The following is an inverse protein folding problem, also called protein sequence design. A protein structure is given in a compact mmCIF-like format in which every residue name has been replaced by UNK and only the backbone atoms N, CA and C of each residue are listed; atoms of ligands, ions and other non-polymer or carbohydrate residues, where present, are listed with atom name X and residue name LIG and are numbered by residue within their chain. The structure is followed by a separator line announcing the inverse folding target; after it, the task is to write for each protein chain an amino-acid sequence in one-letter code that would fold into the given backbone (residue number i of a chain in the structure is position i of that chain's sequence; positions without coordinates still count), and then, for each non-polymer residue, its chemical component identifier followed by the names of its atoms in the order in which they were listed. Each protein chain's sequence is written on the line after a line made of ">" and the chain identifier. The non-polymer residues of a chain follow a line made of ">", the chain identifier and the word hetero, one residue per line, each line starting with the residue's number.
data_IF_217887776884
#
_entry.id   IF_217887776884
#
_cell.length_a   1.000
_cell.length_b   1.000
_cell.length_c   1.000
_cell.angle_alpha   90.00
_cell.angle_beta   90.00
_cell.angle_gamma   90.00
#
_symmetry.space_group_name_H-M   'P 1'
#
loop_
_entity.id
_entity.type
_entity.pdbx_description
1 polymer ?
#
# COMPACT_ATOMS: atom_id res chain seq x y z
N UNK A 1 5.38 6.69 0.38
CA UNK A 1 5.22 6.47 -1.13
C UNK A 1 3.75 5.98 -1.18
N UNK A 2 2.70 6.64 -1.76
CA UNK A 2 1.15 6.63 -1.66
C UNK A 2 1.24 4.98 -2.72
N UNK A 3 0.01 4.56 -2.67
CA UNK A 3 -0.50 2.88 -2.75
C UNK A 3 -0.91 3.36 -4.27
N UNK A 4 -0.92 4.54 -4.34
CA UNK A 4 -1.39 4.89 -5.75
C UNK A 4 -1.05 4.13 -7.07
N UNK A 5 0.16 4.09 -7.29
CA UNK A 5 0.87 3.63 -8.75
C UNK A 5 -0.23 2.53 -8.60
N UNK A 6 -0.26 1.46 -7.75
CA UNK A 6 -0.88 -0.01 -7.75
C UNK A 6 -2.37 0.02 -8.60
N UNK A 7 -3.37 1.14 -7.98
CA UNK A 7 -4.22 1.76 -8.21
C UNK A 7 -4.52 1.84 -9.99
N UNK A 8 -3.33 2.56 -10.59
CA UNK A 8 -3.26 3.02 -12.21
C UNK A 8 -2.86 1.69 -12.78
N UNK A 9 -1.73 1.05 -12.10
CA UNK A 9 -1.83 0.02 -12.92
C UNK A 9 -2.99 -0.98 -12.81
N UNK A 10 -3.48 -1.37 -11.48
CA UNK A 10 -5.20 -2.33 -12.11
C UNK A 10 -5.89 -1.67 -13.05
N UNK A 11 -5.83 -0.18 -13.02
CA UNK A 11 -6.55 0.60 -14.11
C UNK A 11 -6.43 0.39 -15.28
N UNK A 12 -5.26 0.21 -15.96
CA UNK A 12 -4.32 0.03 -17.30
C UNK A 12 -5.01 -1.77 -17.41
N UNK A 13 -4.82 -2.71 -16.13
CA UNK A 13 -4.94 -4.11 -16.71
C UNK A 13 -6.33 -4.27 -16.82
N UNK A 14 -7.27 -3.53 -16.65
CA UNK A 14 -8.59 -3.78 -16.44
C UNK A 14 -8.73 -3.23 -17.65
N UNK A 15 -8.36 -2.04 -18.48
CA UNK A 15 -8.59 -1.72 -19.86
C UNK A 15 -7.85 -2.39 -20.75
N UNK A 16 -7.13 -3.20 -20.44
CA UNK A 16 -6.57 -4.41 -21.17
C UNK A 16 -7.53 -5.21 -21.04
N UNK A 17 -7.71 -5.86 -20.34
CA UNK A 17 -8.67 -7.07 -20.38
C UNK A 17 -10.43 -6.62 -21.26
N UNK A 18 -10.95 -5.45 -21.19
CA UNK A 18 -12.03 -4.93 -21.35
C UNK A 18 -11.93 -5.03 -23.25
N UNK A 19 -10.74 -4.39 -23.74
CA UNK A 19 -10.35 -4.43 -24.76
C UNK A 19 -10.12 -5.37 -25.78
N UNK A 20 -10.01 -6.46 -24.40
CA UNK A 20 -9.15 -7.89 -25.42
C UNK A 20 -10.32 -9.08 -25.14
N UNK A 21 -11.70 -8.80 -24.61
CA UNK A 21 -12.67 -9.56 -24.44
C UNK A 21 -12.47 -10.91 -23.36
N UNK A 22 -11.81 -9.96 -22.61
CA UNK A 22 -11.29 -10.71 -21.28
C UNK A 22 -12.46 -10.38 -19.95
N UNK A 23 -14.07 -10.75 -19.82
CA UNK A 23 -14.09 -9.90 -18.60
C UNK A 23 -14.77 -10.44 -17.60
N UNK A 24 -14.23 -11.81 -17.37
CA UNK A 24 -14.14 -12.27 -16.12
C UNK A 24 -12.26 -11.80 -15.03
N UNK A 25 -11.42 -11.29 -16.38
CA UNK A 25 -10.64 -10.43 -15.68
C UNK A 25 -10.49 -9.12 -15.23
N UNK A 26 -11.42 -8.68 -16.34
CA UNK A 26 -11.97 -7.28 -15.64
C UNK A 26 -12.34 -7.08 -14.74
N UNK A 27 -13.27 -8.27 -14.16
CA UNK A 27 -14.15 -7.92 -12.90
C UNK A 27 -13.30 -8.21 -11.60
N UNK A 28 -12.62 -9.23 -12.16
CA UNK A 28 -11.61 -9.45 -10.94
C UNK A 28 -10.31 -8.57 -10.34
N UNK A 29 -10.05 -7.89 -11.68
CA UNK A 29 -9.10 -6.50 -11.46
C UNK A 29 -10.57 -5.58 -10.95
N UNK A 30 -11.11 -5.43 -11.24
CA UNK A 30 -12.16 -4.29 -10.25
C UNK A 30 -12.91 -4.37 -8.53
N UNK A 31 -13.15 -6.14 -8.27
CA UNK A 31 -12.94 -6.82 -7.16
C UNK A 31 -11.61 -6.00 -6.21
N UNK A 32 -10.60 -6.49 -6.90
CA UNK A 32 -9.49 -6.16 -6.39
C UNK A 32 -8.86 -4.63 -5.84
N UNK A 33 -9.18 -4.03 -6.97
CA UNK A 33 -9.06 -2.43 -6.69
C UNK A 33 -10.28 -2.17 -5.21
N UNK A 34 -11.12 -2.56 -5.61
CA UNK A 34 -12.34 -2.65 -4.17
C UNK A 34 -11.78 -2.67 -2.98
N UNK A 35 -10.98 -3.95 -3.06
CA UNK A 35 -10.16 -4.71 -1.51
C UNK A 35 -9.16 -3.54 -1.24
N UNK A 36 -8.52 -3.62 -2.42
CA UNK A 36 -7.38 -2.58 -2.22
C UNK A 36 -7.78 -1.26 -1.08
N UNK A 37 -8.72 -0.79 -1.68
CA UNK A 37 -9.37 0.26 -1.34
C UNK A 37 -10.17 0.45 0.12
N UNK A 38 -10.72 -0.51 0.27
CA UNK A 38 -11.21 -0.65 1.92
C UNK A 38 -9.91 -1.20 2.43
N UNK A 39 -8.93 -2.10 2.50
CA UNK A 39 -8.08 -2.32 3.12
C UNK A 39 -7.23 -0.93 3.28
N UNK A 40 -6.60 -0.23 2.65
CA UNK A 40 -6.14 1.09 2.56
C UNK A 40 -6.78 1.40 3.58
N UNK A 41 -8.02 1.78 3.44
CA UNK A 41 -9.16 3.26 4.43
C UNK A 41 -9.45 2.27 5.81
N UNK A 42 -8.57 1.03 6.04
CA UNK A 42 -8.93 0.32 7.65
C UNK A 42 -7.98 0.24 7.95
N UNK A 43 -6.48 0.36 6.93
CA UNK A 43 -5.40 0.19 7.95
C UNK A 43 -5.11 1.85 8.64
N UNK A 44 -4.89 1.48 10.42
CA UNK A 44 -4.64 2.65 10.51
C UNK A 44 -2.91 3.37 10.49
N UNK A 45 -3.09 4.86 10.08
CA UNK A 45 -1.73 5.11 10.06
C UNK A 45 -0.96 4.50 10.64
N UNK A 46 -0.42 3.42 11.14
CA UNK A 46 1.09 2.90 11.73
C UNK A 46 1.93 3.89 10.80
N UNK A 47 2.25 4.94 11.27
CA UNK A 47 3.48 5.73 10.89
C UNK A 47 4.33 4.37 10.79
N UNK A 48 4.85 4.55 9.47
CA UNK A 48 6.12 3.11 9.27
C UNK A 48 7.63 4.33 9.33
N UNK A 49 7.86 4.24 10.63
CA UNK A 49 9.30 4.49 10.68
C UNK A 49 9.74 5.50 12.24
N UNK A 50 9.22 5.29 12.96
CA UNK A 50 9.74 5.66 14.88
C UNK A 50 10.33 4.75 15.50
N UNK A 51 10.99 3.36 15.28
CA UNK A 51 11.33 2.65 16.10
C UNK A 51 12.17 3.59 17.02
N UNK A 52 11.52 4.01 18.42
CA UNK A 52 12.23 4.70 19.36
C UNK A 52 13.55 4.26 19.81
N UNK A 53 14.71 4.91 19.12
CA UNK A 53 16.08 4.14 19.87
C UNK A 53 15.82 3.99 21.02
N UNK A 54 16.61 3.31 21.62
CA UNK A 54 16.69 3.15 23.22
C UNK A 54 17.96 4.54 23.83
N UNK A 55 17.11 4.70 25.09
CA UNK A 55 17.76 6.30 25.54
C UNK A 55 19.24 5.55 25.58
N UNK A 56 20.28 6.39 25.49
CA UNK A 56 21.56 6.54 25.02
C UNK A 56 21.98 6.09 26.70
N UNK A 57 22.56 5.44 27.39
CA UNK A 57 23.45 5.74 28.78
C UNK A 57 23.95 6.70 28.42
N UNK A 58 23.88 7.52 29.81
CA UNK A 58 24.78 8.68 30.33
C UNK A 58 26.07 8.78 30.01
N UNK A 59 27.00 9.35 29.65
CA UNK A 59 28.46 9.59 29.30
C UNK A 59 28.89 9.20 30.76
N UNK A 60 29.92 8.20 30.69
CA UNK A 60 30.35 7.99 32.12
C UNK A 60 31.64 9.09 32.51
N UNK A 61 31.15 9.96 33.52
CA UNK A 61 32.48 10.92 33.97
C UNK A 61 33.42 9.81 34.13
N UNK A 62 34.55 10.63 33.01
CA UNK A 62 35.55 10.16 33.19
C UNK A 62 36.32 11.47 34.04
N UNK A 63 36.80 10.09 35.32
CA UNK A 63 37.88 10.42 36.68
C UNK A 63 38.99 10.56 36.10
#
# INVERSE_FOLDING_TARGET
>A
MSHRWMFDVLTDLETYARRNGLPKLALRLSEAAGQATQELAAAPRADRGERPLPPMPPPARAE
#
